data_IF_137422379045
#
_entry.id   IF_137422379045
#
_cell.length_a   1.000
_cell.length_b   1.000
_cell.length_c   1.000
_cell.angle_alpha   90.00
_cell.angle_beta   90.00
_cell.angle_gamma   90.00
#
_symmetry.space_group_name_H-M   'P 1'
#
loop_
_entity.id
_entity.type
_entity.pdbx_description
1 polymer ?
#
# COMPACT_ATOMS: atom_id res chain seq x y z
N UNK A 1 67.42 7.15 27.99
CA UNK A 1 66.58 9.05 27.73
C UNK A 1 65.66 8.88 26.66
N UNK A 2 64.54 9.59 26.70
CA UNK A 2 63.02 9.61 26.16
C UNK A 2 62.89 9.01 24.71
N UNK A 3 62.19 7.89 24.74
CA UNK A 3 61.00 7.39 23.21
C UNK A 3 59.56 8.72 23.42
N UNK A 4 59.47 9.29 22.59
CA UNK A 4 58.07 10.00 22.28
C UNK A 4 57.40 9.42 22.18
N UNK A 5 55.92 9.21 22.23
CA UNK A 5 54.66 8.53 21.62
C UNK A 5 54.06 9.64 20.51
N UNK A 6 54.16 8.91 19.21
CA UNK A 6 53.23 9.46 18.63
C UNK A 6 51.55 9.60 18.70
N UNK A 7 50.71 10.37 18.46
CA UNK A 7 48.94 9.84 18.81
C UNK A 7 48.00 9.57 17.27
N UNK A 8 47.51 8.52 18.04
CA UNK A 8 45.83 7.93 17.35
C UNK A 8 45.68 8.99 16.43
N UNK A 9 45.34 8.77 15.09
CA UNK A 9 44.13 9.53 14.32
C UNK A 9 43.28 8.35 13.98
N UNK A 10 42.21 9.17 14.32
CA UNK A 10 41.60 8.65 14.08
C UNK A 10 40.66 9.16 13.38
N UNK A 11 40.19 8.67 12.31
CA UNK A 11 39.76 9.08 11.00
C UNK A 11 38.14 9.07 10.77
N UNK A 12 37.24 10.10 10.60
CA UNK A 12 35.89 9.60 10.52
C UNK A 12 35.33 9.21 9.04
N UNK A 13 34.40 7.85 9.21
CA UNK A 13 34.14 7.25 7.95
C UNK A 13 32.99 8.24 7.50
N UNK A 14 33.37 8.79 6.70
CA UNK A 14 32.51 9.65 5.43
C UNK A 14 31.59 8.54 4.92
N UNK A 15 30.13 8.33 5.18
CA UNK A 15 28.68 8.69 4.08
C UNK A 15 29.05 7.38 2.99
N UNK A 16 28.51 6.70 3.25
CA UNK A 16 27.48 6.27 1.95
C UNK A 16 26.44 7.08 1.84
N UNK A 17 26.31 7.28 0.25
CA UNK A 17 25.12 8.49 -0.50
C UNK A 17 24.67 6.96 -1.47
N UNK A 18 23.84 5.68 -0.29
CA UNK A 18 22.91 5.50 -1.38
C UNK A 18 21.94 6.11 -1.71
N UNK A 19 22.39 6.30 -3.07
CA UNK A 19 21.28 7.13 -4.68
C UNK A 19 20.53 5.80 -4.33
N UNK A 20 19.12 5.65 -3.89
CA UNK A 20 18.19 5.18 -4.37
C UNK A 20 17.35 6.04 -5.44
N UNK A 21 16.95 5.55 -6.55
CA UNK A 21 16.89 5.51 -7.85
C UNK A 21 15.53 5.15 -7.71
N UNK A 22 14.09 5.88 -7.69
CA UNK A 22 13.16 5.18 -7.62
C UNK A 22 12.57 4.98 -9.19
N UNK A 23 13.02 3.23 -9.10
CA UNK A 23 12.30 2.54 -10.04
C UNK A 23 10.97 2.17 -9.89
N UNK A 24 10.07 3.16 -10.50
CA UNK A 24 8.85 3.12 -10.50
C UNK A 24 8.59 1.87 -12.09
N UNK A 25 7.79 0.43 -10.89
CA UNK A 25 7.69 -0.29 -12.69
C UNK A 25 6.39 0.25 -13.16
N UNK A 26 6.23 0.60 -14.24
CA UNK A 26 5.13 1.29 -14.91
C UNK A 26 4.12 0.22 -15.17
N UNK A 27 4.32 -0.72 -15.22
CA UNK A 27 3.40 -1.86 -14.73
C UNK A 27 2.72 -1.89 -13.91
N UNK A 28 2.86 -1.56 -12.58
CA UNK A 28 1.94 -1.94 -11.47
C UNK A 28 1.16 -0.10 -11.57
N UNK A 29 1.69 0.60 -11.83
CA UNK A 29 1.02 2.22 -11.72
C UNK A 29 0.21 1.70 -12.66
N UNK A 30 -0.18 1.18 -13.78
CA UNK A 30 -1.13 0.90 -15.16
C UNK A 30 -1.80 0.21 -14.71
N UNK A 31 -2.04 -0.92 -14.12
CA UNK A 31 -2.75 -2.06 -13.22
C UNK A 31 -3.32 -0.96 -12.23
N UNK A 32 -2.83 -0.50 -11.42
CA UNK A 32 -3.54 0.88 -10.38
C UNK A 32 -5.06 1.62 -11.33
N UNK A 33 -4.38 2.26 -12.46
CA UNK A 33 -4.80 2.86 -13.19
C UNK A 33 -6.05 1.99 -13.64
N UNK A 34 -5.54 1.02 -14.59
CA UNK A 34 -6.83 -0.06 -14.69
C UNK A 34 -7.90 -0.14 -14.07
N UNK A 35 -7.57 -0.89 -12.33
CA UNK A 35 -8.53 -1.14 -11.46
C UNK A 35 -9.53 -0.13 -11.49
N UNK A 36 -8.39 1.38 -11.03
CA UNK A 36 -10.03 1.93 -10.72
C UNK A 36 -10.53 2.12 -11.74
N UNK A 37 -10.08 1.97 -12.80
CA UNK A 37 -11.22 2.02 -14.64
C UNK A 37 -11.98 0.99 -14.92
N UNK A 38 -11.95 -0.36 -14.40
CA UNK A 38 -12.39 -1.37 -14.86
C UNK A 38 -13.33 -1.88 -13.22
N UNK A 39 -14.58 -0.81 -13.88
CA UNK A 39 -15.47 -1.55 -13.31
C UNK A 39 -16.18 -2.56 -14.58
N UNK A 40 -16.31 -4.02 -14.56
CA UNK A 40 -17.01 -4.50 -15.50
C UNK A 40 -18.54 -4.09 -15.07
N UNK A 41 -19.31 -3.79 -16.28
CA UNK A 41 -20.77 -3.87 -16.06
C UNK A 41 -20.99 -5.52 -16.32
N UNK A 42 -21.63 -5.87 -14.92
CA UNK A 42 -21.78 -7.66 -15.33
C UNK A 42 -22.83 -8.00 -14.20
N UNK A 43 -24.49 -7.71 -14.88
CA UNK A 43 -25.76 -7.89 -13.88
C UNK A 43 -25.87 -7.12 -12.58
N UNK A 44 -26.48 -5.84 -12.92
CA UNK A 44 -27.08 -5.10 -11.73
C UNK A 44 -28.44 -5.28 -11.31
N UNK A 45 -28.86 -5.81 -10.17
CA UNK A 45 -30.07 -5.56 -10.04
C UNK A 45 -30.54 -3.94 -10.01
N UNK A 46 -31.21 -3.39 -10.67
CA UNK A 46 -31.49 -1.57 -10.47
C UNK A 46 -31.87 -1.29 -9.30
N UNK A 47 -32.07 -2.39 -7.97
CA UNK A 47 -32.65 -1.68 -7.12
C UNK A 47 -31.58 -1.17 -5.70
N UNK A 48 -30.20 -1.32 -5.87
CA UNK A 48 -29.38 -0.61 -5.16
C UNK A 48 -28.73 0.39 -5.34
N UNK A 49 -28.87 1.70 -5.47
CA UNK A 49 -27.84 3.11 -5.39
C UNK A 49 -26.84 2.59 -4.75
N UNK A 50 -25.50 2.04 -5.39
CA UNK A 50 -24.52 1.92 -4.16
C UNK A 50 -23.76 2.92 -3.26
N UNK A 51 -24.30 2.86 -2.09
CA UNK A 51 -23.84 3.64 -1.09
C UNK A 51 -22.50 3.47 -0.99
N UNK A 52 -21.90 5.51 -1.62
CA UNK A 52 -20.35 5.50 -1.00
C UNK A 52 -19.97 5.04 0.42
N UNK A 53 -19.29 4.42 0.32
CA UNK A 53 -18.28 4.03 2.22
C UNK A 53 -17.05 3.87 2.27
N UNK A 54 -16.79 4.41 3.32
CA UNK A 54 -15.28 3.95 3.91
C UNK A 54 -15.02 2.50 2.89
N UNK A 55 -14.01 2.21 2.53
CA UNK A 55 -13.13 1.01 2.37
C UNK A 55 -11.76 1.45 2.16
N UNK A 56 -11.47 -0.16 2.62
CA UNK A 56 -10.18 0.05 2.62
C UNK A 56 -9.63 -1.09 0.78
N UNK A 57 -8.61 0.11 0.40
CA UNK A 57 -7.87 -0.63 -0.39
C UNK A 57 -6.60 -1.50 -0.39
N UNK A 58 -7.07 -2.63 -1.07
CA UNK A 58 -5.55 -3.74 -0.59
C UNK A 58 -5.32 -4.00 -2.42
N UNK A 59 -3.72 -4.23 -2.12
CA UNK A 59 -3.32 -4.27 -3.74
C UNK A 59 -2.14 -4.58 -3.25
N UNK A 60 -1.48 -4.89 -4.76
CA UNK A 60 -0.38 -5.89 -5.06
C UNK A 60 -0.30 -6.90 -5.64
N UNK A 61 0.39 -7.61 -6.03
CA UNK A 61 0.82 -9.03 -7.03
C UNK A 61 1.82 -9.92 -6.55
N UNK A 62 1.93 -10.24 -7.90
CA UNK A 62 3.22 -11.22 -7.94
C UNK A 62 3.93 -11.23 -9.14
N UNK A 63 5.52 -11.04 -8.97
CA UNK A 63 5.94 -10.08 -9.83
C UNK A 63 6.49 -11.43 -11.18
N UNK A 64 6.84 -11.43 -12.20
CA UNK A 64 7.23 -12.56 -13.15
C UNK A 64 8.42 -13.45 -12.44
N UNK A 65 8.85 -12.94 -11.54
CA UNK A 65 10.01 -14.25 -10.77
C UNK A 65 8.96 -14.97 -9.64
N UNK A 66 7.87 -14.67 -9.35
CA UNK A 66 7.60 -15.12 -8.25
C UNK A 66 7.52 -14.10 -6.91
N UNK A 67 8.28 -13.22 -6.93
CA UNK A 67 7.99 -12.48 -5.53
C UNK A 67 7.00 -11.80 -5.47
N UNK A 68 6.33 -12.12 -4.30
CA UNK A 68 4.89 -11.44 -3.66
C UNK A 68 5.29 -9.79 -3.29
N UNK A 69 4.54 -9.23 -3.52
CA UNK A 69 4.36 -7.70 -3.45
C UNK A 69 2.93 -7.64 -2.70
N UNK A 70 2.99 -7.09 -2.00
CA UNK A 70 2.33 -6.51 -0.74
C UNK A 70 2.33 -5.17 -0.37
N UNK A 71 0.82 -3.94 -0.96
CA UNK A 71 1.21 -2.57 -1.15
C UNK A 71 0.35 -2.49 0.62
N UNK A 72 0.81 -1.20 0.66
CA UNK A 72 0.66 -0.72 2.31
C UNK A 72 -1.48 -0.29 1.94
N UNK A 73 -2.03 -0.57 2.58
CA UNK A 73 -3.42 -0.25 2.10
C UNK A 73 -3.98 1.29 2.42
N UNK A 74 -5.11 1.67 1.76
CA UNK A 74 -5.31 2.95 2.14
C UNK A 74 -6.56 3.14 2.63
N UNK A 75 -7.21 3.91 3.39
CA UNK A 75 -8.80 4.22 3.76
C UNK A 75 -9.44 5.11 3.09
N UNK A 76 -10.50 4.92 2.23
CA UNK A 76 -10.85 6.03 1.05
C UNK A 76 -12.64 6.28 1.25
N UNK A 77 -13.27 7.25 0.27
CA UNK A 77 -14.34 7.16 0.09
C UNK A 77 -15.06 6.33 -1.10
N UNK A 78 -15.43 5.30 -1.27
CA UNK A 78 -15.61 4.45 -2.24
C UNK A 78 -16.61 3.41 -3.05
N UNK A 79 -16.38 2.58 -3.76
CA UNK A 79 -17.16 1.67 -3.81
C UNK A 79 -16.99 0.33 -3.13
N UNK A 80 -17.07 -1.04 -2.60
CA UNK A 80 -17.22 -1.92 -1.98
C UNK A 80 -16.64 -2.73 -3.59
N UNK A 81 -15.73 -3.37 -3.77
CA UNK A 81 -14.97 -4.35 -4.75
C UNK A 81 -14.42 -5.70 -4.13
N UNK A 82 -15.16 -6.67 -3.63
CA UNK A 82 -14.86 -7.98 -3.64
C UNK A 82 -14.31 -8.73 -4.22
N UNK A 83 -13.19 -9.60 -4.06
CA UNK A 83 -13.26 -11.10 -5.19
C UNK A 83 -14.31 -12.11 -5.13
N UNK A 84 -14.85 -12.18 -6.27
CA UNK A 84 -15.87 -13.57 -6.53
C UNK A 84 -15.77 -14.37 -5.45
N UNK A 85 -14.92 -14.53 -4.52
CA UNK A 85 -14.47 -16.12 -3.71
C UNK A 85 -13.86 -17.34 -4.47
N UNK A 86 -12.88 -17.97 -3.74
CA UNK A 86 -12.06 -19.14 -4.21
C UNK A 86 -10.73 -18.48 -5.41
N UNK A 87 -9.77 -18.88 -4.21
CA UNK A 87 -8.11 -18.71 -5.29
C UNK A 87 -7.42 -18.99 -3.48
N UNK A 88 -6.22 -19.41 -4.71
CA UNK A 88 -5.36 -20.00 -3.71
C UNK A 88 -4.21 -18.90 -2.52
N UNK A 89 -4.66 -17.24 -2.60
CA UNK A 89 -3.80 -16.67 -2.32
C UNK A 89 -4.76 -15.88 -1.46
N UNK A 90 -4.35 -15.29 -0.36
CA UNK A 90 -4.97 -14.75 1.15
C UNK A 90 -3.91 -13.38 0.95
N UNK A 91 -5.08 -11.95 1.36
CA UNK A 91 -4.97 -11.24 2.31
C UNK A 91 -5.57 -11.48 3.54
N UNK A 92 -4.49 -10.68 4.79
CA UNK A 92 -4.92 -10.89 5.92
C UNK A 92 -4.31 -9.17 6.76
N UNK A 93 -5.75 -9.04 7.49
CA UNK A 93 -4.76 -7.83 8.11
C UNK A 93 -5.07 -8.61 9.87
N UNK A 94 -4.02 -8.51 10.57
CA UNK A 94 -3.95 -8.73 11.78
C UNK A 94 -3.74 -7.49 12.69
N UNK A 95 -3.88 -7.55 14.09
CA UNK A 95 -3.75 -6.87 15.08
C UNK A 95 -2.61 -7.07 15.55
N UNK A 96 -2.31 -6.09 16.67
CA UNK A 96 -0.41 -6.37 17.39
C UNK A 96 -0.45 -7.72 18.53
N UNK A 97 -1.66 -8.32 18.42
CA UNK A 97 -1.63 -9.54 18.74
C UNK A 97 -1.45 -10.75 18.53
N UNK A 98 -1.48 -10.29 16.53
CA UNK A 98 -1.80 -11.42 15.72
C UNK A 98 -3.09 -12.08 15.61
N UNK A 99 -4.09 -11.66 16.07
CA UNK A 99 -5.40 -11.78 15.91
C UNK A 99 -5.85 -10.86 13.91
N UNK A 100 -6.99 -11.91 13.77
CA UNK A 100 -7.47 -11.64 12.67
C UNK A 100 -8.48 -10.81 12.48
N UNK A 101 -7.93 -9.56 12.34
CA UNK A 101 -8.86 -8.77 11.76
C UNK A 101 -9.98 -8.61 10.58
N UNK A 102 -9.11 -9.22 9.55
CA UNK A 102 -10.15 -9.74 8.32
C UNK A 102 -9.19 -10.67 7.82
N UNK A 103 -9.71 -11.23 6.78
CA UNK A 103 -9.19 -12.45 5.65
C UNK A 103 -10.29 -12.47 4.44
N UNK A 104 -9.36 -12.26 3.50
CA UNK A 104 -9.55 -12.56 1.96
C UNK A 104 -9.29 -13.49 1.11
N UNK A 105 -9.90 -14.05 0.61
CA UNK A 105 -9.25 -15.38 -0.56
C UNK A 105 -9.70 -14.53 -2.02
N UNK A 106 -8.79 -15.02 -2.49
CA UNK A 106 -8.75 -14.68 -4.35
C UNK A 106 -7.63 -15.38 -5.01
N UNK A 107 -8.14 -14.84 -6.69
CA UNK A 107 -7.29 -15.69 -7.17
C UNK A 107 -6.67 -14.32 -8.12
N UNK A 108 -5.37 -13.75 -8.11
CA UNK A 108 -4.81 -12.42 -8.94
C UNK A 108 -4.79 -12.75 -10.31
N UNK A 109 -5.36 -11.48 -11.33
CA UNK A 109 -5.28 -11.25 -12.34
C UNK A 109 -4.14 -11.51 -12.96
N UNK A 110 -3.71 -11.46 -14.52
CA UNK A 110 -2.45 -12.04 -15.12
C UNK A 110 -2.18 -10.47 -15.61
N UNK A 111 -1.37 -10.43 -16.02
CA UNK A 111 -0.64 -9.19 -16.52
C UNK A 111 0.33 -9.38 -17.90
N UNK A 112 0.26 -9.24 -19.17
CA UNK A 112 0.62 -8.97 -20.24
C UNK A 112 2.41 -9.31 -20.21
N UNK A 113 3.16 -9.33 -18.91
CA UNK A 113 4.79 -9.42 -19.04
C UNK A 113 4.88 -10.68 -17.61
N UNK A 114 3.78 -11.84 -17.58
CA UNK A 114 3.88 -12.47 -16.98
C UNK A 114 3.74 -12.13 -15.55
N UNK A 115 3.62 -11.16 -15.11
CA UNK A 115 3.54 -10.74 -13.76
C UNK A 115 1.81 -10.96 -13.35
N UNK A 116 1.38 -11.10 -12.09
CA UNK A 116 0.07 -11.25 -11.68
C UNK A 116 -0.38 -10.10 -10.74
N UNK A 117 -1.66 -9.23 -10.89
CA UNK A 117 -2.33 -8.36 -9.63
C UNK A 117 -3.34 -8.25 -9.31
N UNK A 118 -3.58 -7.55 -8.11
CA UNK A 118 -5.16 -7.94 -7.59
C UNK A 118 -5.09 -5.96 -6.87
N UNK A 119 -6.19 -5.82 -6.81
CA UNK A 119 -6.53 -4.75 -6.40
C UNK A 119 -8.01 -4.64 -5.65
N UNK A 120 -8.38 -4.32 -4.78
CA UNK A 120 -9.95 -4.82 -4.07
C UNK A 120 -9.70 -3.65 -2.79
N UNK A 121 -11.61 -3.25 -2.96
CA UNK A 121 -11.86 -2.03 -1.74
C UNK A 121 -12.74 -3.04 -1.07
N UNK A 122 -12.90 -3.41 0.50
CA UNK A 122 -13.41 -4.07 1.55
C UNK A 122 -14.35 -2.74 2.23
N UNK A 123 -15.50 -3.33 2.59
CA UNK A 123 -16.03 -2.43 3.36
C UNK A 123 -14.67 -1.94 4.92
N UNK A 124 -14.26 -0.70 5.20
CA UNK A 124 -13.30 -0.21 6.31
C UNK A 124 -14.56 -0.17 7.48
N UNK A 125 -13.58 -1.08 8.81
CA UNK A 125 -14.31 -0.88 10.21
C UNK A 125 -13.17 0.46 10.64
N UNK A 126 -13.65 1.42 10.88
CA UNK A 126 -12.75 2.61 12.08
C UNK A 126 -11.91 1.89 12.51
N UNK A 127 -12.16 0.77 13.72
CA UNK A 127 -11.32 0.69 14.71
C UNK A 127 -10.02 -0.17 14.29
N UNK A 128 -10.03 -0.58 13.22
CA UNK A 128 -8.93 -0.93 12.12
C UNK A 128 -7.56 -0.26 12.20
N UNK A 129 -8.39 1.63 12.20
CA UNK A 129 -7.20 2.38 12.12
C UNK A 129 -6.22 2.17 12.67
N UNK A 130 -5.93 1.96 14.02
CA UNK A 130 -5.16 1.98 15.07
C UNK A 130 -4.85 0.18 15.75
N UNK A 131 -6.20 -0.46 15.58
CA UNK A 131 -5.43 -1.93 15.87
C UNK A 131 -4.78 -2.53 14.45
N UNK A 132 -4.78 -2.35 13.45
CA UNK A 132 -4.39 -3.03 12.34
C UNK A 132 -2.65 -2.62 12.71
N UNK A 133 -1.49 -3.94 12.77
CA UNK A 133 -0.45 -3.69 13.18
C UNK A 133 0.37 -4.54 11.78
N UNK A 134 0.31 -5.86 11.00
CA UNK A 134 0.26 -6.21 10.05
C UNK A 134 -1.00 -6.34 9.39
N UNK A 135 -0.35 -6.24 7.21
CA UNK A 135 -0.72 -6.90 6.46
C UNK A 135 0.17 -8.20 5.94
N UNK A 136 -1.10 -8.93 5.62
CA UNK A 136 0.04 -10.23 5.33
C UNK A 136 -0.53 -10.98 4.00
N UNK A 137 0.28 -10.98 3.28
CA UNK A 137 -0.15 -12.06 2.02
C UNK A 137 0.42 -13.50 1.86
N UNK A 138 -0.32 -13.86 1.33
CA UNK A 138 0.18 -15.69 1.41
C UNK A 138 -0.24 -15.94 -0.06
N UNK A 139 0.44 -17.29 -0.46
CA UNK A 139 0.08 -17.67 -1.79
C UNK A 139 1.16 -18.83 -2.04
N UNK A 140 1.69 -19.85 -3.05
CA UNK A 140 1.89 -21.36 -3.26
C UNK A 140 3.56 -20.64 -3.82
N UNK A 141 3.70 -19.10 -3.50
CA UNK A 141 5.74 -18.99 -3.31
C UNK A 141 5.55 -18.49 -2.17
N UNK A 142 4.84 -18.60 -0.88
CA UNK A 142 4.98 -18.18 0.34
C UNK A 142 4.19 -17.17 0.98
N UNK A 143 4.71 -16.27 1.84
CA UNK A 143 4.27 -14.89 2.65
C UNK A 143 5.07 -13.83 2.68
N UNK A 144 4.26 -12.64 2.25
CA UNK A 144 4.89 -11.51 2.30
C UNK A 144 3.79 -10.41 3.21
N UNK A 145 4.79 -9.24 3.77
CA UNK A 145 4.59 -9.00 4.93
C UNK A 145 3.94 -7.12 4.83
N UNK A 146 3.29 -6.08 4.83
CA UNK A 146 3.62 -4.72 5.73
C UNK A 146 2.95 -4.57 6.48
N UNK A 147 4.23 -4.00 7.58
CA UNK A 147 4.28 -3.79 9.12
C UNK A 147 3.52 -1.92 9.20
N UNK A 148 3.63 -1.63 9.93
CA UNK A 148 3.04 -0.31 10.86
C UNK A 148 3.94 0.97 10.08
N UNK A 149 5.44 0.41 10.17
CA UNK A 149 6.66 1.08 9.30
C UNK A 149 6.80 1.42 7.99
N UNK A 150 6.45 0.34 7.83
CA UNK A 150 6.66 0.25 5.78
C UNK A 150 5.12 1.16 5.54
N UNK A 151 3.97 0.84 5.83
CA UNK A 151 2.67 1.58 5.66
C UNK A 151 2.96 2.88 6.38
N UNK A 152 3.39 3.47 7.29
CA UNK A 152 3.20 4.77 7.66
C UNK A 152 4.54 5.84 6.71
N UNK A 153 4.86 5.01 5.60
CA UNK A 153 6.16 5.42 4.82
C UNK A 153 5.23 5.84 3.71
N UNK A 154 4.07 5.33 3.37
CA UNK A 154 3.36 5.79 2.14
C UNK A 154 2.23 6.26 1.95
N UNK A 155 2.15 7.56 0.65
CA UNK A 155 1.01 8.52 1.12
C UNK A 155 0.79 8.01 -0.45
N UNK A 156 -0.59 8.39 -0.86
CA UNK A 156 -1.51 8.70 -1.85
C UNK A 156 -1.86 9.95 -1.57
N UNK A 157 -2.29 10.42 -2.66
CA UNK A 157 -2.59 12.15 -3.14
C UNK A 157 -3.74 11.74 -4.10
N UNK A 158 -5.34 11.98 -3.87
CA UNK A 158 -5.78 11.53 -4.82
C UNK A 158 -6.99 13.30 -4.72
N UNK A 159 -7.22 13.37 -6.09
CA UNK A 159 -8.03 14.40 -6.09
C UNK A 159 -9.67 14.37 -5.34
N UNK A 160 -9.91 15.44 -5.28
CA UNK A 160 -10.85 15.43 -4.15
C UNK A 160 -12.51 14.65 -4.32
N UNK A 161 -12.85 15.92 -6.27
CA UNK A 161 -13.59 15.60 -6.85
C UNK A 161 -14.23 14.81 -7.26
N UNK A 162 -13.24 13.80 -7.67
CA UNK A 162 -12.92 12.76 -8.93
C UNK A 162 -12.49 11.28 -8.27
N UNK A 163 -11.90 11.50 -6.96
CA UNK A 163 -11.00 10.48 -6.56
C UNK A 163 -10.38 10.00 -7.56
N UNK A 164 -9.74 10.10 -8.43
CA UNK A 164 -8.59 10.17 -9.25
C UNK A 164 -7.25 10.53 -8.06
N UNK A 165 -6.07 8.60 -8.61
CA UNK A 165 -5.18 9.25 -7.86
C UNK A 165 -4.32 9.47 -8.71
N UNK A 166 -3.73 10.92 -8.01
CA UNK A 166 -2.60 11.48 -8.58
C UNK A 166 -1.63 11.59 -8.44
N UNK A 167 -0.72 10.93 -7.33
CA UNK A 167 0.37 10.64 -6.94
C UNK A 167 0.24 9.19 -5.78
N UNK A 168 1.49 8.41 -6.07
CA UNK A 168 1.64 7.89 -4.56
C UNK A 168 2.76 7.76 -4.00
N UNK A 169 3.17 8.20 -2.98
CA UNK A 169 4.45 8.00 -2.75
C UNK A 169 4.81 6.83 -1.93
N UNK A 170 5.87 6.21 -2.04
CA UNK A 170 6.15 5.33 -0.77
C UNK A 170 7.89 5.65 -0.29
N UNK A 171 8.47 5.25 0.57
CA UNK A 171 9.31 5.70 1.40
C UNK A 171 9.45 7.19 1.66
N UNK A 172 8.26 7.77 1.66
CA UNK A 172 8.06 9.26 2.07
C UNK A 172 9.12 10.00 3.43
N UNK A 173 9.72 10.54 3.54
CA UNK A 173 10.13 11.01 4.89
C UNK A 173 8.52 11.93 5.68
N UNK A 174 8.58 11.24 7.26
CA UNK A 174 7.19 12.18 7.70
C UNK A 174 7.07 13.84 7.31
N UNK A 175 6.59 14.04 6.21
CA UNK A 175 6.88 15.57 5.65
C UNK A 175 6.05 16.16 4.46
N UNK A 176 4.88 15.96 4.34
CA UNK A 176 4.50 16.93 2.99
C UNK A 176 4.56 18.02 3.48
N UNK A 177 4.87 18.59 1.75
CA UNK A 177 4.72 19.94 1.58
C UNK A 177 3.59 20.76 2.31
N UNK A 178 3.53 21.81 3.20
CA UNK A 178 2.57 22.18 3.85
C UNK A 178 1.19 22.95 2.28
N UNK A 179 1.89 23.24 1.42
CA UNK A 179 0.84 23.33 0.21
C UNK A 179 -0.26 22.29 -0.33
N UNK A 180 0.29 20.59 0.15
CA UNK A 180 -0.78 19.73 -0.24
C UNK A 180 -1.37 19.57 0.91
N UNK A 181 -1.18 20.00 2.11
CA UNK A 181 -1.61 20.20 3.45
C UNK A 181 -2.81 21.00 3.12
N UNK A 182 -2.87 21.89 2.35
CA UNK A 182 -4.04 23.22 2.39
C UNK A 182 -5.28 22.24 2.05
N UNK A 183 -6.04 22.46 2.46
CA UNK A 183 -7.66 22.01 2.03
C UNK A 183 -8.50 22.80 0.72
N UNK A 184 -7.67 24.00 0.25
CA UNK A 184 -7.84 24.64 -0.55
C UNK A 184 -6.93 23.43 -2.30
N UNK A 185 -6.43 22.96 -1.98
CA UNK A 185 -6.04 22.24 -3.07
C UNK A 185 -6.82 21.62 -4.43
N UNK A 186 -7.67 21.02 -3.30
CA UNK A 186 -8.85 20.13 -3.93
C UNK A 186 -8.05 18.65 -4.21
N UNK A 187 -6.97 18.73 -3.32
CA UNK A 187 -6.58 17.25 -2.82
C UNK A 187 -7.02 16.47 -2.23
N UNK A 188 -6.89 15.33 -1.90
CA UNK A 188 -7.16 14.59 -0.33
C UNK A 188 -5.56 13.63 -0.19
N UNK A 189 -5.36 13.59 0.61
CA UNK A 189 -3.97 13.15 1.53
C UNK A 189 -4.51 11.85 1.88
N UNK A 190 -3.96 10.99 1.77
CA UNK A 190 -4.23 9.52 2.35
C UNK A 190 -3.31 8.95 2.93
N UNK A 191 -3.07 8.64 4.45
CA UNK A 191 -1.91 7.63 4.66
C UNK A 191 -1.99 5.75 4.47
N UNK A 192 -0.63 5.35 4.54
CA UNK A 192 -1.10 4.35 4.27
C UNK A 192 -1.15 3.52 5.64
N UNK A 193 -1.94 2.14 5.58
CA UNK A 193 -1.76 1.12 6.72
C UNK A 193 -1.40 -0.05 6.61
N UNK A 194 -0.73 -0.49 7.45
CA UNK A 194 -0.68 -0.22 8.90
C UNK A 194 0.01 1.38 9.40
N UNK A 195 -0.41 1.47 10.13
CA UNK A 195 0.86 2.94 10.81
C UNK A 195 0.54 2.27 12.58
N UNK A 196 1.82 3.50 12.93
CA UNK A 196 1.54 3.41 14.64
C UNK A 196 0.71 4.24 15.39
N UNK A 197 0.34 4.36 16.37
CA UNK A 197 -0.92 5.36 17.05
C UNK A 197 -0.53 6.50 17.00
N UNK A 198 -1.48 7.96 16.91
CA UNK A 198 -1.34 8.89 16.53
C UNK A 198 -1.67 9.29 17.80
#
# INVERSE_FOLDING_TARGET
MSARPAPLRVAPRTGFLATAAAVVSAALAAALAAALAAAPAAGQDPSHEPEESTVLMLWGGIRADGELVLEPAFAYEGRVSRPGASGDYRVRGLDGEGETLFSIRFTPGEISDGSKGFSYSIPFDAAWTEALDRLELSGPEGVTTVDREAGARAMMVIDRATGQVRSLLRNGAAGLPAELAADSSGLRILRGLPRPPG
#
